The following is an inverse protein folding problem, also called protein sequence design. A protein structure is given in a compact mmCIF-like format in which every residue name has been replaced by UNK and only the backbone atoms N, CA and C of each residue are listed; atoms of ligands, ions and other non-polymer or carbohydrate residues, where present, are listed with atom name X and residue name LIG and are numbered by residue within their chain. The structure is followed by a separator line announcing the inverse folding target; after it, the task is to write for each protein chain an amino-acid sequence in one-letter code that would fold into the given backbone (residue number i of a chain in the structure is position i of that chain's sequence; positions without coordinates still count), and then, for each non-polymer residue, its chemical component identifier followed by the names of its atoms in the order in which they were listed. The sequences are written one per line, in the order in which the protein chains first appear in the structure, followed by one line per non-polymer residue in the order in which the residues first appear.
data_IF_640534203554
#
_entry.id   IF_640534203554
#
_cell.length_a   1.000
_cell.length_b   1.000
_cell.length_c   1.000
_cell.angle_alpha   90.00
_cell.angle_beta   90.00
_cell.angle_gamma   90.00
#
_symmetry.space_group_name_H-M   'P 1'
#
loop_
_entity.id
_entity.type
_entity.pdbx_description
1 polymer ?
#
# COMPACT_ATOMS: atom_id res chain seq x y z
N UNK A 1 -26.56 1.06 8.56
CA UNK A 1 -26.04 1.43 7.58
C UNK A 1 -25.16 -0.08 7.00
N UNK A 2 -25.20 -0.38 6.01
CA UNK A 2 -24.34 -1.69 4.97
C UNK A 2 -23.27 -1.46 5.01
N UNK A 3 -21.90 -2.15 5.26
CA UNK A 3 -20.51 -1.72 4.86
C UNK A 3 -19.95 -3.10 4.61
N UNK A 4 -19.35 -3.15 3.35
CA UNK A 4 -18.46 -3.75 2.69
C UNK A 4 -16.66 -3.63 2.56
N UNK A 5 -15.87 -4.46 3.07
CA UNK A 5 -14.54 -4.21 2.83
C UNK A 5 -14.06 -5.54 1.56
N UNK A 6 -13.28 -4.51 0.66
CA UNK A 6 -12.51 -5.10 -0.14
C UNK A 6 -11.04 -5.01 -0.43
N UNK A 7 -10.06 -5.92 -0.02
CA UNK A 7 -8.81 -6.38 0.63
C UNK A 7 -8.57 -8.04 0.14
N UNK A 8 -6.85 -8.15 -0.12
CA UNK A 8 -6.55 -9.28 -0.37
C UNK A 8 -4.61 -9.36 -0.11
N UNK A 9 -4.63 -8.29 1.18
CA UNK A 9 -3.43 -7.95 1.71
C UNK A 9 -3.55 -7.78 3.13
N UNK A 10 -2.17 -7.85 4.16
CA UNK A 10 -2.43 -8.21 5.42
C UNK A 10 -3.00 -6.52 5.71
N UNK A 11 -2.52 -5.12 5.26
CA UNK A 11 -3.30 -3.92 5.57
C UNK A 11 -4.69 -3.86 5.42
N UNK A 12 -5.43 -4.61 4.32
CA UNK A 12 -6.97 -4.68 4.80
C UNK A 12 -7.28 -5.23 5.73
N UNK A 13 -6.69 -6.49 6.04
CA UNK A 13 -7.20 -7.46 7.19
C UNK A 13 -6.54 -7.05 8.32
N UNK A 14 -5.56 -5.91 8.22
CA UNK A 14 -5.55 -5.07 9.81
C UNK A 14 -6.43 -4.31 10.10
N UNK A 15 -7.13 -3.49 9.14
CA UNK A 15 -8.32 -2.81 9.31
C UNK A 15 -9.50 -3.41 9.25
N UNK A 16 -9.77 -4.68 8.77
CA UNK A 16 -10.81 -5.23 9.53
C UNK A 16 -11.01 -5.91 10.64
N UNK A 17 -10.07 -6.26 11.57
CA UNK A 17 -9.29 -6.89 12.60
C UNK A 17 -9.79 -5.56 13.48
N UNK A 18 -9.23 -4.61 13.55
CA UNK A 18 -9.88 -3.16 14.15
C UNK A 18 -11.12 -2.99 14.08
N UNK A 19 -11.29 -2.95 13.20
CA UNK A 19 -13.15 -2.77 13.06
C UNK A 19 -14.06 -3.40 13.72
N UNK A 20 -13.90 -4.69 13.75
CA UNK A 20 -14.68 -5.86 14.29
C UNK A 20 -13.85 -5.83 16.22
N UNK A 21 -12.43 -5.62 16.59
CA UNK A 21 -11.71 -5.58 17.87
C UNK A 21 -12.73 -4.10 18.81
N UNK A 22 -12.97 -2.89 17.73
CA UNK A 22 -14.10 -1.75 18.52
C UNK A 22 -15.16 -2.21 17.78
N UNK A 23 -16.04 -2.91 18.16
CA UNK A 23 -17.03 -3.80 18.06
C UNK A 23 -18.20 -3.27 17.13
N UNK A 24 -17.46 -3.06 15.82
CA UNK A 24 -17.58 -2.61 14.53
C UNK A 24 -18.30 -3.61 13.97
N UNK A 25 -18.77 -3.96 12.47
CA UNK A 25 -19.10 -5.16 11.87
C UNK A 25 -18.89 -4.87 10.39
N UNK A 26 -19.00 -5.90 9.52
CA UNK A 26 -19.34 -5.92 8.20
C UNK A 26 -20.22 -6.57 7.19
N UNK A 27 -21.08 -6.33 6.50
CA UNK A 27 -21.93 -7.19 5.62
C UNK A 27 -21.56 -7.73 4.74
N UNK A 28 -20.38 -7.60 4.38
CA UNK A 28 -20.06 -7.93 2.47
C UNK A 28 -18.12 -8.22 2.75
N UNK A 29 -17.47 -9.43 2.75
CA UNK A 29 -16.40 -9.26 2.00
C UNK A 29 -15.88 -9.89 0.73
N UNK A 30 -15.39 -8.58 0.15
CA UNK A 30 -14.41 -9.18 -1.12
C UNK A 30 -13.03 -8.93 -0.98
N UNK A 31 -12.58 -10.41 -1.95
CA UNK A 31 -11.28 -10.59 -2.34
C UNK A 31 -10.73 -11.63 -3.36
N UNK A 32 -9.82 -11.42 -3.70
CA UNK A 32 -9.58 -12.65 -4.97
C UNK A 32 -9.47 -13.72 -4.85
N UNK A 33 -9.70 -14.40 -6.09
CA UNK A 33 -10.20 -15.40 -6.11
C UNK A 33 -8.59 -16.53 -6.24
N UNK A 34 -8.52 -17.71 -4.95
CA UNK A 34 -7.23 -18.39 -4.59
C UNK A 34 -6.10 -18.68 -5.77
N UNK A 35 -6.86 -18.96 -7.07
CA UNK A 35 -6.03 -19.05 -8.48
C UNK A 35 -5.15 -17.86 -8.79
N UNK A 36 -5.00 -16.26 -8.30
CA UNK A 36 -4.46 -15.42 -8.66
C UNK A 36 -3.63 -14.90 -7.36
N UNK A 37 -3.88 -15.46 -6.45
CA UNK A 37 -3.12 -15.86 -5.22
C UNK A 37 -1.77 -16.31 -5.09
N UNK A 38 -1.11 -16.85 -6.56
CA UNK A 38 0.54 -17.09 -6.55
C UNK A 38 0.92 -16.17 -7.14
N UNK A 39 0.29 -14.93 -7.55
CA UNK A 39 1.19 -14.13 -8.28
C UNK A 39 1.28 -12.65 -7.52
N UNK A 40 0.27 -13.15 -6.38
CA UNK A 40 0.58 -11.39 -5.53
C UNK A 40 1.22 -11.45 -4.23
N UNK A 41 2.07 -10.80 -4.02
CA UNK A 41 3.02 -10.60 -2.61
C UNK A 41 2.18 -9.72 -1.67
N UNK A 42 2.53 -11.01 -0.57
CA UNK A 42 1.94 -10.57 0.59
C UNK A 42 0.37 -11.19 0.58
N UNK A 43 -0.70 -11.73 0.02
CA UNK A 43 -2.05 -12.37 -0.47
C UNK A 43 -2.11 -12.98 1.08
N UNK A 44 -3.14 -12.39 1.54
CA UNK A 44 -3.96 -13.23 2.66
C UNK A 44 -5.21 -13.95 2.66
N UNK A 45 -5.22 -14.24 3.25
CA UNK A 45 -7.03 -15.16 2.88
C UNK A 45 -8.06 -14.35 3.64
N UNK A 46 -9.35 -14.19 3.53
CA UNK A 46 -10.11 -14.24 4.19
C UNK A 46 -11.21 -15.11 4.73
N UNK A 47 -11.13 -16.43 4.38
CA UNK A 47 -12.38 -17.28 4.95
C UNK A 47 -12.26 -17.96 5.74
N UNK A 48 -11.24 -18.06 7.01
CA UNK A 48 -11.63 -17.90 8.50
C UNK A 48 -12.28 -16.88 9.29
N UNK A 49 -11.86 -15.65 8.31
CA UNK A 49 -12.37 -14.24 9.11
C UNK A 49 -14.12 -14.46 8.52
N UNK A 50 -13.95 -14.69 7.63
CA UNK A 50 -15.32 -14.54 7.27
C UNK A 50 -16.43 -15.63 7.87
N UNK A 51 -15.78 -16.89 7.90
CA UNK A 51 -16.60 -18.02 8.78
C UNK A 51 -16.95 -17.42 10.43
N UNK A 52 -15.45 -16.82 11.21
CA UNK A 52 -15.53 -16.58 12.23
C UNK A 52 -16.81 -15.47 12.32
N UNK A 53 -16.79 -14.41 11.70
CA UNK A 53 -17.76 -13.46 11.78
C UNK A 53 -19.03 -13.52 10.85
N UNK A 54 -19.25 -14.65 10.96
CA UNK A 54 -20.49 -15.24 9.91
C UNK A 54 -20.89 -14.16 8.84
N UNK A 55 -19.99 -13.72 8.37
CA UNK A 55 -20.11 -12.09 6.90
C UNK A 55 -20.05 -13.45 5.39
N UNK A 56 -20.51 -12.88 4.93
CA UNK A 56 -20.74 -13.39 3.74
C UNK A 56 -19.53 -12.59 2.87
N UNK A 57 -18.44 -14.03 2.31
CA UNK A 57 -17.33 -14.28 1.36
C UNK A 57 -17.61 -13.87 -0.18
N UNK A 58 -17.19 -13.06 -1.06
CA UNK A 58 -17.42 -12.96 -2.39
C UNK A 58 -15.42 -12.71 -2.76
N UNK A 59 -15.03 -13.98 -3.81
CA UNK A 59 -14.13 -14.24 -4.51
C UNK A 59 -14.42 -13.98 -5.38
N UNK A 60 -13.75 -13.21 -6.01
CA UNK A 60 -13.34 -12.22 -7.40
C UNK A 60 -12.38 -12.28 -8.67
N UNK A 61 -12.72 -12.27 -9.63
CA UNK A 61 -11.03 -11.78 -10.48
C UNK A 61 -10.41 -11.07 -10.70
N UNK A 62 -11.82 -9.63 -10.62
CA UNK A 62 -11.33 -8.41 -10.94
C UNK A 62 -12.52 -7.34 -10.06
N UNK A 63 -12.26 -5.90 -10.07
CA UNK A 63 -12.64 -5.57 -9.17
C UNK A 63 -14.38 -5.24 -9.87
N UNK A 64 -14.16 -5.26 -10.74
CA UNK A 64 -15.41 -4.92 -12.29
C UNK A 64 -15.95 -5.70 -12.61
N UNK A 65 -15.69 -6.86 -12.25
CA UNK A 65 -16.69 -8.22 -12.23
C UNK A 65 -18.05 -7.57 -12.18
N UNK A 66 -19.02 -8.27 -13.37
CA UNK A 66 -20.54 -7.85 -12.86
C UNK A 66 -21.23 -8.59 -11.46
N UNK A 67 -20.50 -9.45 -10.80
CA UNK A 67 -21.00 -10.06 -9.29
C UNK A 67 -21.02 -9.47 -8.27
N UNK A 68 -19.72 -8.15 -8.76
CA UNK A 68 -19.26 -7.48 -8.02
C UNK A 68 -20.77 -6.70 -7.39
N UNK A 69 -21.18 -5.88 -8.83
CA UNK A 69 -21.77 -5.01 -9.05
C UNK A 69 -23.01 -6.21 -8.33
N UNK A 70 -23.93 -6.92 -8.57
CA UNK A 70 -24.62 -8.04 -8.03
C UNK A 70 -24.31 -7.94 -6.29
N UNK A 71 -23.75 -7.98 -5.92
CA UNK A 71 -23.35 -8.48 -4.84
C UNK A 71 -23.63 -7.32 -3.61
N UNK A 72 -22.69 -6.25 -4.69
CA UNK A 72 -23.39 -5.06 -3.84
C UNK A 72 -24.49 -4.04 -3.58
N UNK A 73 -25.73 -4.35 -4.68
CA UNK A 73 -26.74 -4.11 -4.40
C UNK A 73 -27.33 -5.28 -4.19
N UNK A 74 -27.60 -6.05 -3.77
CA UNK A 74 -28.34 -7.76 -3.28
C UNK A 74 -27.79 -7.27 -1.46
N UNK A 75 -26.58 -6.53 -1.09
CA UNK A 75 -26.43 -6.49 0.21
C UNK A 75 -26.79 -5.18 0.71
N UNK A 76 -27.01 -4.31 -0.47
CA UNK A 76 -28.11 -3.04 0.06
C UNK A 76 -26.46 -2.28 0.50
N UNK A 77 -25.34 -2.60 0.28
CA UNK A 77 -24.26 -2.00 0.38
C UNK A 77 -24.12 -0.21 0.22
N UNK A 78 -24.08 0.24 1.74
CA UNK A 78 -24.00 1.87 1.28
C UNK A 78 -22.54 2.50 1.37
N UNK A 79 -21.57 2.24 2.20
CA UNK A 79 -20.35 1.84 1.74
C UNK A 79 -19.32 0.69 1.80
N UNK A 80 -18.32 1.24 0.29
CA UNK A 80 -17.22 0.16 -0.11
C UNK A 80 -16.08 0.57 0.13
N UNK A 81 -14.89 -0.54 1.43
CA UNK A 81 -13.42 -0.06 1.72
C UNK A 81 -12.85 -0.79 0.37
N UNK A 82 -12.11 -0.19 -0.48
CA UNK A 82 -10.98 -0.40 -0.91
C UNK A 82 -9.42 -0.35 -0.43
N UNK A 83 -8.97 -1.45 0.15
CA UNK A 83 -7.61 -1.23 0.71
C UNK A 83 -6.49 -1.82 0.20
N UNK A 84 -5.34 -1.68 0.19
CA UNK A 84 -4.51 -2.92 -0.24
C UNK A 84 -4.80 -3.38 -1.74
N UNK A 85 -5.67 -2.87 -2.65
CA UNK A 85 -5.96 -3.40 -3.59
C UNK A 85 -5.17 -2.95 -5.35
N UNK A 86 -4.72 -3.51 -6.08
CA UNK A 86 -4.34 -2.56 -7.19
C UNK A 86 -4.71 -2.43 -8.21
N UNK A 87 -6.23 -2.95 -8.29
CA UNK A 87 -6.99 -2.39 -9.79
C UNK A 87 -7.69 -1.45 -9.69
N UNK A 88 -8.14 -0.86 -10.93
CA UNK A 88 -8.95 0.39 -10.78
C UNK A 88 -10.34 -0.20 -11.09
N UNK A 89 -11.24 0.84 -9.89
CA UNK A 89 -12.42 0.92 -9.79
C UNK A 89 -13.07 1.86 -11.00
N UNK A 90 -13.67 1.01 -11.95
CA UNK A 90 -14.55 1.65 -12.75
C UNK A 90 -15.63 2.70 -12.22
N UNK A 91 -16.11 3.66 -13.09
CA UNK A 91 -17.66 4.14 -12.71
C UNK A 91 -18.57 3.16 -12.49
N UNK A 92 -19.15 2.52 -13.24
CA UNK A 92 -20.12 1.49 -12.58
C UNK A 92 -19.96 1.18 -10.85
N UNK A 93 -19.22 0.55 -10.46
CA UNK A 93 -18.28 0.35 -9.17
C UNK A 93 -18.22 1.36 -8.22
N UNK A 94 -17.57 2.44 -8.65
CA UNK A 94 -17.60 3.62 -7.90
C UNK A 94 -19.31 4.62 -7.63
N UNK A 95 -20.21 3.95 -8.61
CA UNK A 95 -21.41 4.60 -8.61
C UNK A 95 -22.34 3.45 -7.61
N UNK A 96 -22.03 2.33 -7.96
CA UNK A 96 -22.94 1.38 -6.85
C UNK A 96 -22.89 1.26 -5.55
N UNK A 97 -22.53 1.83 -4.33
CA UNK A 97 -22.74 2.22 -3.09
C UNK A 97 -23.28 3.03 -2.67
N UNK A 98 -24.20 3.06 -2.06
CA UNK A 98 -25.34 4.39 -1.71
C UNK A 98 -24.53 5.79 -1.68
N UNK A 99 -23.49 5.49 -0.96
CA UNK A 99 -22.60 6.87 -0.25
C UNK A 99 -21.31 7.02 -0.98
N UNK A 100 -20.72 5.50 -1.26
CA UNK A 100 -19.47 6.03 -2.54
C UNK A 100 -18.50 5.20 -1.63
N UNK A 101 -17.12 5.14 -1.99
CA UNK A 101 -16.24 3.85 -2.01
C UNK A 101 -15.14 4.70 -0.91
N UNK A 102 -14.85 4.04 -0.07
CA UNK A 102 -13.30 4.90 0.70
C UNK A 102 -12.12 4.00 0.04
N UNK A 103 -11.21 4.60 0.04
CA UNK A 103 -9.85 3.63 -0.04
C UNK A 103 -8.99 4.45 0.76
N UNK A 104 -7.61 3.81 0.85
CA UNK A 104 -6.13 4.75 1.51
C UNK A 104 -5.09 4.32 1.07
N UNK A 105 -3.98 5.23 0.79
CA UNK A 105 -3.31 5.77 0.52
C UNK A 105 -1.69 5.95 0.93
N UNK A 106 -1.08 5.57 1.05
CA UNK A 106 0.38 5.29 2.23
C UNK A 106 1.04 6.87 1.82
N UNK A 107 0.39 7.81 1.52
CA UNK A 107 1.04 9.44 1.28
C UNK A 107 -0.01 10.33 2.30
N UNK A 108 1.26 11.67 2.14
CA UNK A 108 -0.11 12.52 2.98
C UNK A 108 -0.97 13.44 1.13
N UNK A 109 -2.19 12.93 0.95
CA UNK A 109 -2.30 13.54 -0.16
C UNK A 109 -3.03 15.04 0.01
N UNK A 110 -2.41 15.45 -1.29
CA UNK A 110 -2.36 15.69 -2.63
C UNK A 110 -0.88 15.10 -3.31
N UNK A 111 -0.10 15.02 -1.85
CA UNK A 111 1.06 14.17 -2.49
C UNK A 111 1.82 12.85 -2.45
N UNK A 112 1.94 12.18 -4.12
CA UNK A 112 2.13 11.15 -4.11
C UNK A 112 1.15 10.33 -4.31
N UNK A 113 0.48 10.56 -5.23
CA UNK A 113 -0.50 10.07 -5.69
C UNK A 113 0.11 9.06 -6.89
N UNK A 114 -0.58 7.82 -6.96
CA UNK A 114 0.23 6.92 -7.79
C UNK A 114 0.17 5.69 -7.26
N UNK A 115 1.34 5.29 -7.61
CA UNK A 115 1.87 3.55 -7.22
C UNK A 115 3.23 4.13 -6.48
N UNK A 116 3.51 2.76 -5.64
CA UNK A 116 4.71 2.60 -5.10
C UNK A 116 5.20 3.22 -4.09
N UNK A 117 4.41 3.99 -3.37
CA UNK A 117 4.96 5.30 -2.47
C UNK A 117 5.51 5.19 -1.15
N UNK A 118 5.32 3.56 -0.70
CA UNK A 118 6.45 3.21 0.35
C UNK A 118 7.92 3.48 -0.24
N UNK A 119 7.96 3.17 -1.26
CA UNK A 119 9.67 2.82 -1.96
C UNK A 119 10.35 4.60 -2.27
N UNK A 120 9.13 5.15 -2.98
CA UNK A 120 9.69 6.73 -3.07
C UNK A 120 9.40 7.49 -2.04
N UNK A 121 9.18 7.15 -1.21
CA UNK A 121 9.10 8.22 0.42
C UNK A 121 10.98 8.07 0.78
N UNK A 122 11.31 6.77 0.65
CA UNK A 122 12.90 6.70 1.09
C UNK A 122 13.54 7.14 -0.12
N UNK A 123 13.11 6.49 -1.26
CA UNK A 123 14.30 7.12 -2.14
C UNK A 123 14.37 8.71 -2.48
N UNK A 124 13.51 9.29 -2.05
CA UNK A 124 12.78 10.84 -2.04
C UNK A 124 13.87 11.29 -1.03
N UNK A 125 13.89 10.43 -0.10
CA UNK A 125 14.74 11.15 1.03
C UNK A 125 13.42 12.18 2.43
N UNK A 126 11.98 12.03 1.79
CA UNK A 126 11.09 12.67 2.47
C UNK A 126 11.34 12.47 4.12
N UNK A 127 11.12 13.59 4.58
CA UNK A 127 11.13 13.95 6.01
C UNK A 127 10.21 13.47 6.78
N UNK A 128 8.80 13.09 6.08
CA UNK A 128 7.66 12.76 6.60
C UNK A 128 6.61 12.15 5.55
N UNK A 129 6.17 11.35 5.83
CA UNK A 129 5.05 10.20 4.92
C UNK A 129 3.91 10.40 5.75
N UNK A 130 2.94 9.57 5.38
CA UNK A 130 1.48 9.46 5.68
C UNK A 130 0.56 8.62 5.35
N UNK A 131 -0.50 8.34 5.97
CA UNK A 131 -1.80 7.44 5.23
C UNK A 131 -2.88 8.51 4.87
N UNK A 132 -3.65 8.63 4.27
CA UNK A 132 -5.08 9.29 3.37
C UNK A 132 -5.60 8.41 3.55
N UNK A 133 -7.21 8.63 4.32
CA UNK A 133 -8.42 8.23 3.97
C UNK A 133 -9.32 8.97 3.38
N UNK A 134 -9.76 8.62 2.27
CA UNK A 134 -10.35 9.53 0.92
C UNK A 134 -11.81 8.66 0.50
N UNK A 135 -12.89 9.42 0.17
CA UNK A 135 -13.39 8.97 -0.80
C UNK A 135 -12.95 9.15 -1.99
N UNK A 136 -13.09 7.65 -2.83
CA UNK A 136 -12.28 7.37 -4.26
C UNK A 136 -13.56 7.97 -5.11
N UNK A 137 -13.04 8.65 -6.31
CA UNK A 137 -13.29 9.24 -7.31
C UNK A 137 -13.08 8.00 -8.74
N UNK A 138 -13.66 8.58 -9.94
CA UNK A 138 -12.54 8.65 -11.08
C UNK A 138 -11.21 8.64 -11.37
N UNK A 139 -11.08 9.78 -10.67
CA UNK A 139 -9.24 10.19 -10.42
C UNK A 139 -8.69 9.29 -10.14
N UNK A 140 -7.08 8.95 -10.43
CA UNK A 140 -6.46 8.10 -9.50
C UNK A 140 -5.86 8.76 -8.00
N UNK A 141 -6.06 8.42 -6.79
CA UNK A 141 -6.02 9.32 -5.49
C UNK A 141 -6.37 10.71 -5.72
N UNK A 142 -7.26 10.82 -6.34
CA UNK A 142 -8.01 12.54 -6.49
C UNK A 142 -9.18 13.10 -5.40
N UNK A 143 -9.57 12.08 -4.98
CA UNK A 143 -11.13 12.27 -4.62
C UNK A 143 -11.02 12.76 -2.77
N UNK A 144 -12.05 13.58 -2.10
CA UNK A 144 -11.76 14.23 -0.75
C UNK A 144 -11.14 13.17 0.39
N UNK A 145 -10.64 14.24 0.64
CA UNK A 145 -10.01 13.67 2.26
C UNK A 145 -10.70 13.11 3.04
N UNK A 146 -11.12 12.16 3.64
CA UNK A 146 -11.90 12.21 4.93
C UNK A 146 -11.11 12.13 6.28
N UNK A 147 -9.38 11.47 6.41
CA UNK A 147 -8.53 11.60 7.36
C UNK A 147 -7.17 11.77 6.71
N UNK A 148 -6.72 12.10 7.29
CA UNK A 148 -4.23 11.93 7.12
C UNK A 148 -4.15 11.55 8.68
N UNK A 149 -3.31 10.75 8.56
CA UNK A 149 -1.93 10.51 9.95
C UNK A 149 -0.76 10.68 9.09
N UNK A 150 -0.05 11.15 10.15
CA UNK A 150 1.52 11.38 9.71
C UNK A 150 2.41 10.63 10.23
N UNK A 151 3.38 10.24 9.25
CA UNK A 151 4.60 9.14 10.02
C UNK A 151 5.83 9.94 9.69
N UNK A 152 6.44 10.19 10.64
CA UNK A 152 8.21 11.07 10.63
C UNK A 152 8.90 10.14 9.99
N UNK A 153 9.85 9.93 9.10
CA UNK A 153 11.11 9.54 8.99
C UNK A 153 12.17 9.83 8.92
N UNK A 154 12.74 8.67 9.46
CA UNK A 154 14.25 9.11 10.14
C UNK A 154 15.45 8.55 9.13
N UNK A 155 16.61 8.92 8.67
CA UNK A 155 17.45 8.92 8.01
C UNK A 155 17.77 7.71 7.42
N UNK A 156 18.07 6.01 8.40
CA UNK A 156 18.07 5.24 7.85
C UNK A 156 16.75 4.16 8.08
N UNK A 157 15.83 4.69 7.95
CA UNK A 157 14.05 4.07 7.76
C UNK A 157 14.29 3.23 6.26
N UNK A 158 13.76 1.71 6.57
CA UNK A 158 13.56 0.46 5.91
C UNK A 158 12.18 0.47 5.12
N UNK A 159 11.96 0.21 4.01
CA UNK A 159 10.54 -0.35 3.14
C UNK A 159 9.62 -1.27 4.43
N UNK A 160 10.87 -2.36 5.25
CA UNK A 160 9.86 -3.36 6.40
C UNK A 160 9.27 -2.11 7.79
N UNK A 161 10.31 -1.14 8.07
CA UNK A 161 9.88 -0.77 9.01
C UNK A 161 8.82 0.32 8.75
N UNK A 162 9.00 1.22 7.62
CA UNK A 162 7.56 1.56 6.81
C UNK A 162 6.45 1.09 6.56
N UNK A 163 6.62 -0.09 6.39
CA UNK A 163 5.24 -0.88 5.91
C UNK A 163 4.77 -0.87 7.16
N UNK A 164 5.31 -1.55 8.34
CA UNK A 164 4.69 -1.61 9.72
C UNK A 164 3.80 -0.33 10.20
N UNK A 165 4.68 0.69 9.54
CA UNK A 165 4.25 2.09 10.54
C UNK A 165 3.11 2.42 9.65
N UNK A 166 3.30 2.10 8.48
CA UNK A 166 2.06 1.98 7.28
C UNK A 166 0.74 1.43 7.69
N UNK A 167 0.76 0.35 8.17
CA UNK A 167 0.03 -0.45 8.70
C UNK A 167 -0.67 -0.04 10.32
N UNK A 168 0.36 0.22 10.83
CA UNK A 168 -0.27 0.59 12.38
C UNK A 168 -1.37 2.04 11.91
N UNK A 169 -0.71 2.47 11.08
CA UNK A 169 -1.59 4.24 10.70
C UNK A 169 -2.53 4.07 10.09
N UNK A 170 -3.07 2.99 9.59
CA UNK A 170 -4.20 2.58 8.65
C UNK A 170 -5.17 2.20 10.00
N UNK A 171 -4.65 0.95 10.68
CA UNK A 171 -5.58 0.80 11.88
C UNK A 171 -5.93 1.73 12.71
N UNK A 172 -5.16 3.09 12.84
CA UNK A 172 -5.43 4.11 13.49
C UNK A 172 -6.19 4.53 12.93
N UNK A 173 -6.51 5.23 11.44
CA UNK A 173 -6.88 5.81 10.88
C UNK A 173 -8.97 5.44 10.66
N UNK A 174 -8.56 4.02 10.88
CA UNK A 174 -10.03 3.08 10.71
C UNK A 174 -10.87 2.98 12.18
N UNK A 175 -10.01 2.87 13.15
CA UNK A 175 -10.26 2.91 14.79
C UNK A 175 -10.79 4.70 14.62
N UNK A 176 -10.65 5.50 14.62
CA UNK A 176 -10.46 6.87 14.89
C UNK A 176 -11.68 7.67 13.68
N UNK A 177 -12.01 6.91 12.53
CA UNK A 177 -13.29 7.55 12.12
C UNK A 177 -14.58 6.46 11.56
N UNK A 178 -14.36 5.45 12.72
CA UNK A 178 -15.34 4.59 12.27
C UNK A 178 -16.58 5.08 13.34
N UNK A 179 -16.49 5.47 14.34
CA UNK A 179 -17.73 6.56 14.87
C UNK A 179 -18.51 6.96 14.18
N UNK A 180 -17.54 8.18 13.84
CA UNK A 180 -17.94 9.38 12.38
C UNK A 180 -18.45 8.67 11.05
N UNK A 181 -17.99 7.79 10.77
CA UNK A 181 -18.25 7.15 9.52
C UNK A 181 -20.03 6.21 10.00
N UNK A 182 -20.12 5.32 10.94
CA UNK A 182 -21.42 5.23 11.12
C UNK A 182 -22.42 5.74 11.47
N UNK A 183 -22.08 6.87 11.93
CA UNK A 183 -23.20 8.08 12.39
C UNK A 183 -23.60 9.14 11.26
N UNK A 184 -22.55 8.97 10.25
CA UNK A 184 -22.35 9.55 9.14
C UNK A 184 -22.31 11.16 9.71
N UNK A 185 -21.20 11.59 10.42
CA UNK A 185 -20.89 12.75 11.01
C UNK A 185 -19.16 12.67 10.23
N UNK A 186 -18.90 11.94 10.04
CA UNK A 186 -17.69 12.20 8.83
C UNK A 186 -17.33 12.76 7.69
N UNK A 187 -16.66 14.21 7.70
CA UNK A 187 -16.70 15.54 7.00
C UNK A 187 -15.47 14.45 5.77
N UNK A 188 -16.10 15.41 4.80
CA UNK A 188 -14.67 15.36 3.58
C UNK A 188 -14.06 16.70 3.21
N UNK A 189 -12.91 16.75 3.47
CA UNK A 189 -12.63 18.10 2.57
C UNK A 189 -11.46 17.62 0.97
N UNK A 190 -12.17 18.65 0.21
CA UNK A 190 -11.25 18.70 -1.17
C UNK A 190 -10.09 18.74 -1.12
N UNK A 191 -9.28 17.75 -1.77
CA UNK A 191 -7.66 18.12 -2.29
C UNK A 191 -7.73 19.53 -2.60
N UNK A 192 -6.65 20.26 -2.55
CA UNK A 192 -5.82 20.85 -3.46
C UNK A 192 -5.02 20.47 -4.38
N UNK A 193 -5.80 20.33 -5.23
CA UNK A 193 -4.77 19.85 -6.72
C UNK A 193 -3.98 20.52 -7.29
N UNK A 194 -3.89 21.84 -7.16
CA UNK A 194 -2.37 22.94 -7.47
C UNK A 194 -0.92 22.39 -6.64
N UNK A 195 -1.43 21.70 -5.66
CA UNK A 195 0.28 20.91 -4.87
C UNK A 195 -0.23 19.53 -4.74
N UNK A 196 -0.98 19.03 -6.04
CA UNK A 196 -0.91 17.57 -6.58
C UNK A 196 0.56 17.08 -6.91
N UNK A 197 1.41 16.01 -6.45
CA UNK A 197 2.40 15.13 -7.06
C UNK A 197 2.29 14.20 -7.75
N UNK A 198 2.34 13.40 -8.50
CA UNK A 198 2.49 11.89 -9.05
C UNK A 198 3.90 10.77 -9.15
N UNK A 199 2.92 10.04 -8.37
CA UNK A 199 4.39 9.48 -8.50
C UNK A 199 4.27 7.69 -9.19
N UNK A 200 4.93 7.25 -10.18
CA UNK A 200 5.25 6.13 -11.55
C UNK A 200 5.03 4.94 -10.30
N UNK A 201 5.09 3.84 -11.29
CA UNK A 201 4.72 2.46 -10.09
C UNK A 201 6.21 2.43 -10.55
N UNK A 202 6.67 0.91 -9.98
CA UNK A 202 8.07 0.41 -9.90
C UNK A 202 8.03 -1.09 -10.19
N UNK A 203 8.89 -1.66 -11.00
CA UNK A 203 9.41 -2.92 -10.99
C UNK A 203 10.25 -3.23 -10.69
N UNK A 204 10.66 -4.69 -10.15
CA UNK A 204 11.88 -5.61 -9.71
C UNK A 204 12.89 -4.97 -10.52
N UNK A 205 13.06 -4.46 -11.80
CA UNK A 205 14.17 -4.08 -12.69
C UNK A 205 14.77 -2.69 -12.37
N UNK A 206 13.71 -1.92 -11.45
CA UNK A 206 14.28 -0.45 -10.82
C UNK A 206 15.04 -0.66 -9.90
N UNK A 207 15.38 -1.56 -9.24
CA UNK A 207 16.13 -1.77 -8.13
C UNK A 207 17.91 -1.89 -8.60
N UNK A 208 18.09 -2.00 -9.97
CA UNK A 208 19.20 -1.65 -10.20
C UNK A 208 20.06 -0.73 -9.56
N UNK A 209 21.47 -1.07 -9.19
CA UNK A 209 22.33 -0.40 -8.88
C UNK A 209 23.70 -0.41 -9.32
N UNK A 210 23.97 0.80 -10.16
CA UNK A 210 24.78 1.10 -10.98
C UNK A 210 26.31 1.91 -10.15
N UNK A 211 27.25 1.67 -10.58
CA UNK A 211 28.33 2.30 -10.41
C UNK A 211 28.47 3.81 -10.63
N UNK A 212 27.32 4.20 -11.21
CA UNK A 212 27.48 6.14 -11.53
C UNK A 212 26.08 6.22 -10.07
N UNK A 213 25.94 5.25 -9.41
CA UNK A 213 25.03 6.02 -7.90
C UNK A 213 26.04 6.08 -7.18
N UNK A 214 25.29 7.42 -6.71
CA UNK A 214 26.39 7.82 -5.61
C UNK A 214 26.02 7.12 -3.90
N UNK A 215 26.68 6.80 -3.02
CA UNK A 215 27.07 6.28 -1.78
C UNK A 215 25.16 6.22 -1.10
N UNK A 216 24.64 7.42 -1.61
CA UNK A 216 23.21 8.02 -0.89
C UNK A 216 22.54 7.43 -1.56
N UNK A 217 22.71 7.40 -2.76
CA UNK A 217 21.14 6.84 -3.65
C UNK A 217 21.37 5.40 -3.50
N UNK A 218 22.52 4.75 -3.61
CA UNK A 218 22.91 3.27 -3.23
C UNK A 218 22.22 2.65 -2.07
N UNK A 219 22.48 3.50 -1.12
CA UNK A 219 22.02 2.94 0.70
C UNK A 219 20.54 3.33 0.29
N UNK A 220 19.99 4.39 -0.06
CA UNK A 220 18.79 4.28 -0.37
C UNK A 220 17.81 3.77 -0.93
N UNK A 221 18.57 2.77 -1.99
CA UNK A 221 17.54 1.96 -2.86
C UNK A 221 18.17 0.83 -2.20
N UNK A 222 19.05 0.28 -1.67
CA UNK A 222 18.55 -0.94 -0.71
C UNK A 222 17.98 -1.02 1.02
N UNK A 223 17.47 0.08 1.19
CA UNK A 223 16.82 0.04 1.95
C UNK A 223 15.62 0.37 1.29
N UNK A 224 14.85 0.73 0.56
CA UNK A 224 13.36 1.04 -0.23
C UNK A 224 12.96 0.03 -1.35
N UNK A 225 13.75 -1.16 -1.35
CA UNK A 225 13.51 -2.16 -1.97
C UNK A 225 14.03 -3.19 -1.21
N UNK A 226 14.28 -3.31 0.18
CA UNK A 226 14.15 -4.50 0.90
C UNK A 226 12.79 -5.37 1.55
N UNK A 227 13.02 -6.29 2.20
CA UNK A 227 11.68 -7.00 2.42
C UNK A 227 10.54 -5.69 2.40
N UNK A 228 9.61 -6.17 2.14
CA UNK A 228 8.98 -7.60 1.59
C UNK A 228 8.84 -7.16 0.01
N UNK A 229 9.74 -6.52 -0.66
CA UNK A 229 10.38 -6.00 -2.16
C UNK A 229 11.25 -7.38 -2.76
N UNK A 230 11.60 -7.45 -3.71
CA UNK A 230 12.85 -8.69 -3.81
C UNK A 230 14.03 -7.90 -3.57
N UNK A 231 14.20 -6.48 -3.07
CA UNK A 231 15.62 -6.53 -2.91
C UNK A 231 16.35 -6.04 -4.23
N UNK A 232 17.32 -4.65 -3.57
CA UNK A 232 18.23 -3.79 -4.57
C UNK A 232 18.93 -5.22 -5.54
N UNK A 233 19.85 -4.65 -6.48
CA UNK A 233 20.81 -5.86 -7.19
C UNK A 233 21.73 -5.16 -7.62
N UNK A 234 23.09 -6.08 -8.16
CA UNK A 234 24.22 -4.95 -8.53
C UNK A 234 24.57 -6.20 -9.40
N UNK A 235 24.73 -6.20 -10.53
CA UNK A 235 25.36 -7.20 -12.02
C UNK A 235 27.24 -6.80 -11.17
N UNK A 236 27.25 -8.09 -11.78
CA UNK A 236 29.13 -8.01 -11.85
C UNK A 236 29.37 -9.34 -12.53
N UNK A 237 30.71 -9.43 -12.92
CA UNK A 237 31.44 -10.31 -13.99
C UNK A 237 30.77 -11.77 -13.41
N UNK A 238 30.99 -12.02 -12.22
CA UNK A 238 30.67 -13.11 -11.55
C UNK A 238 29.26 -13.35 -11.66
N UNK A 239 28.09 -12.64 -12.22
CA UNK A 239 26.38 -12.68 -11.79
C UNK A 239 26.35 -11.48 -10.84
N UNK A 240 24.61 -11.66 -10.43
CA UNK A 240 23.90 -10.70 -10.48
C UNK A 240 23.95 -10.58 -8.67
N UNK A 241 24.27 -9.94 -7.79
CA UNK A 241 24.08 -9.63 -6.43
C UNK A 241 22.71 -9.06 -6.22
N UNK A 242 21.72 -9.82 -5.37
CA UNK A 242 20.48 -9.41 -4.83
C UNK A 242 20.15 -9.00 -3.04
N UNK A 243 20.44 -7.84 -2.81
CA UNK A 243 20.68 -7.07 -2.07
C UNK A 243 19.56 -6.90 -1.34
N UNK A 244 19.58 -6.79 0.22
CA UNK A 244 18.47 -6.62 1.42
C UNK A 244 19.22 -5.23 2.24
N UNK A 245 20.06 -5.88 2.50
CA UNK A 245 21.01 -4.64 3.53
C UNK A 245 22.88 -4.73 3.48
N UNK A 246 23.22 -3.44 3.16
CA UNK A 246 23.92 -3.23 2.78
C UNK A 246 24.52 -1.92 3.67
N UNK A 247 26.01 -1.47 3.79
CA UNK A 247 26.42 -0.16 4.24
C UNK A 247 27.23 0.44 3.08
N UNK A 248 27.34 1.95 3.59
CA UNK A 248 28.39 2.08 1.78
C UNK A 248 29.81 3.07 3.12
N UNK A 249 30.74 2.79 2.29
CA UNK A 249 31.81 3.28 2.91
C UNK A 249 33.00 3.96 1.77
N UNK A 250 33.28 5.18 1.84
CA UNK A 250 34.73 5.58 1.13
C UNK A 250 35.85 5.26 1.55
N UNK A 251 36.59 4.29 2.22
CA UNK A 251 37.76 3.66 2.41
C UNK A 251 37.44 2.03 2.46
N UNK A 252 36.84 1.81 2.23
CA UNK A 252 36.63 0.08 2.51
C UNK A 252 36.45 -0.95 1.00
N UNK A 253 36.65 -1.20 0.26
CA UNK A 253 36.72 -1.85 -0.68
C UNK A 253 35.21 -2.46 -0.88
N UNK A 254 34.44 -2.48 -2.25
CA UNK A 254 33.31 -3.48 -1.96
C UNK A 254 32.69 -3.16 -3.54
N UNK A 255 31.75 -3.12 -3.94
CA UNK A 255 31.10 -2.65 -4.90
C UNK A 255 30.99 -1.48 -5.31
N UNK A 256 31.72 -0.81 -6.72
CA UNK A 256 32.09 0.39 -6.89
C UNK A 256 30.91 1.41 -7.04
N UNK A 257 31.05 2.67 -6.60
CA UNK A 257 30.07 3.43 -6.74
C UNK A 257 30.73 4.81 -7.19
N UNK A 258 29.99 5.99 -7.62
CA UNK A 258 31.12 7.21 -8.17
C UNK A 258 31.37 8.14 -6.73
N UNK A 259 31.60 7.52 -5.91
CA UNK A 259 31.82 8.18 -4.38
C UNK A 259 32.60 7.55 -3.46
N UNK A 260 32.44 6.45 -3.41
CA UNK A 260 32.84 5.23 -2.58
C UNK A 260 32.41 3.76 -3.08
N UNK A 261 31.83 2.82 -2.11
CA UNK A 261 31.70 1.52 -2.08
C UNK A 261 30.63 1.20 -1.91
N UNK A 262 29.56 0.12 -2.34
CA UNK A 262 28.66 -0.58 -1.48
C UNK A 262 28.70 -2.10 -0.71
N UNK A 263 28.66 -2.17 0.12
CA UNK A 263 29.01 -3.28 0.79
C UNK A 263 28.02 -3.82 1.69
N UNK A 264 27.41 -4.98 0.40
CA UNK A 264 26.52 -6.01 0.87
C UNK A 264 26.79 -6.92 2.35
N UNK A 265 26.02 -6.58 3.24
CA UNK A 265 25.65 -7.34 4.41
C UNK A 265 24.17 -8.20 4.37
N UNK A 266 23.70 -8.41 3.77
CA UNK A 266 22.43 -9.32 3.47
C UNK A 266 22.19 -9.14 2.17
N UNK A 267 23.12 -10.72 1.22
CA UNK A 267 22.28 -10.80 -0.23
C UNK A 267 22.57 -11.94 -0.55
N UNK A 268 22.19 -12.32 -1.63
CA UNK A 268 22.44 -13.55 -2.71
C UNK A 268 23.01 -13.66 -3.96
N UNK A 269 23.48 -14.21 -4.16
CA UNK A 269 24.09 -14.55 -5.89
C UNK A 269 23.10 -15.34 -7.01
N UNK A 270 22.40 -14.62 -7.55
CA UNK A 270 21.96 -15.24 -8.92
C UNK A 270 23.06 -15.52 -10.06
N UNK A 271 23.27 -16.79 -10.41
CA UNK A 271 23.80 -17.29 -11.52
C UNK A 271 23.12 -16.60 -13.30
#
# INVERSE_FOLDING_TARGET
MKIAFCTCVQLGKSCIEEVLRIGGHFDLFITLKDEQARQKSGRIYLDELAQRENTPLLKIRHINDPEVLEALKEHEIDWLFIIGWSQIAGEKVLAAPRQGIIGMHPTLLPLGRGRAAIPWAILKGLPETGVTMFKMDAGVDTGDILAQGRIPLHDAITATELYRLVDEMHVKLMSRCWEELVTGTLTATPQDHSKATEWPGRKPEDGEITADFTMVEADRMVRAVTHPYPGAFYRTEAGTLRIWSARVSADECGLPLKDGYLIPMDYEREE
#
